data_IF_528582820658
#
_entry.id   IF_528582820658
#
_cell.length_a   1.000
_cell.length_b   1.000
_cell.length_c   1.000
_cell.angle_alpha   90.00
_cell.angle_beta   90.00
_cell.angle_gamma   90.00
#
_symmetry.space_group_name_H-M   'P 1'
#
loop_
_entity.id
_entity.type
_entity.pdbx_description
1 polymer ?
#
# COMPACT_ATOMS: atom_id res chain seq x y z
N UNK A 1 -9.23 3.76 -5.91
CA UNK A 1 -7.66 2.74 -6.07
C UNK A 1 -8.60 2.31 -4.83
N UNK A 2 -8.61 0.80 -4.28
CA UNK A 2 -8.63 -0.12 -2.53
C UNK A 2 -7.66 -0.27 -2.11
N UNK A 3 -7.28 -0.03 -1.06
CA UNK A 3 -5.99 -0.36 -0.17
C UNK A 3 -6.40 -1.98 0.49
N UNK A 4 -5.40 -2.67 -0.23
CA UNK A 4 -5.90 -4.33 0.30
C UNK A 4 -6.18 -4.70 1.88
N UNK A 5 -6.53 -5.67 2.24
CA UNK A 5 -6.68 -5.49 3.43
C UNK A 5 -5.78 -6.89 3.64
N UNK A 6 -5.52 -6.94 4.86
CA UNK A 6 -4.61 -8.05 5.53
C UNK A 6 -4.72 -9.16 5.15
N UNK A 7 -5.97 -9.88 4.68
CA UNK A 7 -6.10 -11.12 4.26
C UNK A 7 -6.23 -11.06 2.88
N UNK A 8 -6.37 -10.16 2.27
CA UNK A 8 -5.82 -10.02 0.41
C UNK A 8 -4.57 -10.11 0.85
N UNK A 9 -3.60 -9.80 1.32
CA UNK A 9 -2.11 -9.59 0.99
C UNK A 9 -1.49 -10.93 1.29
N UNK A 10 -1.85 -11.74 2.00
CA UNK A 10 -1.71 -12.87 2.31
C UNK A 10 -1.84 -13.73 1.87
N UNK A 11 -3.24 -13.59 0.56
CA UNK A 11 -3.34 -14.54 -0.82
C UNK A 11 -2.72 -14.43 -1.84
N UNK A 12 -1.73 -12.98 -1.99
CA UNK A 12 -1.38 -13.26 -3.11
C UNK A 12 0.16 -13.63 -3.19
N UNK A 13 0.49 -13.90 -4.10
CA UNK A 13 1.76 -14.56 -4.37
C UNK A 13 2.81 -13.53 -4.76
N UNK A 14 4.02 -13.97 -5.20
CA UNK A 14 5.14 -13.42 -4.83
C UNK A 14 5.13 -12.06 -6.04
N UNK A 15 4.81 -12.24 -7.20
CA UNK A 15 4.91 -11.16 -8.51
C UNK A 15 3.19 -10.49 -8.45
N UNK A 16 2.19 -10.78 -7.49
CA UNK A 16 1.25 -10.07 -7.48
C UNK A 16 1.68 -9.46 -6.73
N UNK A 17 1.56 -9.66 -5.48
CA UNK A 17 2.22 -8.97 -4.33
C UNK A 17 3.55 -7.63 -4.62
N UNK A 18 4.31 -7.69 -5.51
CA UNK A 18 5.26 -7.10 -5.88
C UNK A 18 4.72 -5.85 -7.08
N UNK A 19 3.25 -6.39 -7.64
CA UNK A 19 2.51 -5.24 -8.91
C UNK A 19 1.56 -4.48 -7.62
N UNK A 20 0.95 -5.21 -6.89
CA UNK A 20 0.38 -4.39 -5.84
C UNK A 20 1.11 -3.37 -5.01
N UNK A 21 2.06 -3.90 -4.45
CA UNK A 21 2.86 -2.69 -3.12
C UNK A 21 3.78 -1.47 -4.74
N UNK A 22 3.93 -1.80 -5.84
CA UNK A 22 3.93 -0.47 -6.83
C UNK A 22 2.67 0.51 -6.72
N UNK A 23 1.53 -0.36 -7.20
CA UNK A 23 0.32 0.38 -6.93
C UNK A 23 0.03 1.60 -6.16
N UNK A 24 0.14 0.43 -4.79
CA UNK A 24 -0.58 1.12 -3.53
C UNK A 24 0.79 2.36 -3.07
N UNK A 25 2.21 1.99 -3.57
CA UNK A 25 2.95 3.10 -3.13
C UNK A 25 3.11 4.33 -4.04
N UNK A 26 2.35 4.18 -5.50
CA UNK A 26 2.11 5.58 -6.37
C UNK A 26 0.92 5.79 -5.64
N UNK A 27 -0.22 5.37 -5.29
CA UNK A 27 -1.57 6.05 -4.69
C UNK A 27 -1.07 6.80 -3.52
N UNK A 28 -0.28 6.30 -2.63
CA UNK A 28 0.60 6.91 -1.17
C UNK A 28 1.37 7.96 -1.26
N UNK A 29 1.79 7.94 -2.83
CA UNK A 29 2.34 9.30 -3.03
C UNK A 29 1.41 10.54 -3.84
N UNK A 30 0.48 9.73 -4.19
CA UNK A 30 -0.69 10.59 -5.04
C UNK A 30 -1.30 11.86 -3.20
N UNK A 31 -1.86 10.96 -2.27
CA UNK A 31 -2.10 11.31 -1.54
C UNK A 31 -1.72 12.15 -0.14
N UNK A 32 -0.34 11.68 -0.73
CA UNK A 32 0.65 12.49 -0.09
C UNK A 32 0.83 14.09 -0.45
N UNK A 33 1.05 14.00 -1.67
CA UNK A 33 1.05 15.66 -2.65
C UNK A 33 -0.59 15.88 -2.44
N UNK A 34 -1.76 15.63 -2.15
CA UNK A 34 -2.59 16.33 -2.22
C UNK A 34 -2.94 16.57 -0.97
N UNK A 35 -2.41 15.99 0.11
CA UNK A 35 -2.17 16.34 1.84
C UNK A 35 -1.36 17.45 1.51
N UNK A 36 -0.50 17.21 1.23
CA UNK A 36 0.75 18.59 0.62
C UNK A 36 0.23 20.07 0.72
N UNK A 37 -0.38 19.58 -0.53
CA UNK A 37 -1.58 20.88 -1.04
C UNK A 37 -2.76 21.55 -0.77
N UNK A 38 -3.19 21.03 0.58
CA UNK A 38 -4.36 21.29 1.12
C UNK A 38 -5.79 20.88 0.63
N UNK A 39 -5.44 20.23 -0.49
CA UNK A 39 -7.03 19.66 -1.26
C UNK A 39 -7.60 18.24 -0.82
N UNK A 40 -6.76 17.80 0.44
CA UNK A 40 -7.26 16.68 0.59
C UNK A 40 -6.91 16.45 2.55
N UNK A 41 -7.91 16.55 2.95
CA UNK A 41 -8.03 15.52 4.56
C UNK A 41 -7.72 14.45 4.95
N UNK A 42 -7.36 13.45 3.90
CA UNK A 42 -7.50 12.19 3.62
C UNK A 42 -6.37 11.91 4.61
N UNK A 43 -5.70 11.97 5.48
CA UNK A 43 -4.56 11.35 6.20
C UNK A 43 -4.69 9.90 6.87
N UNK A 44 -6.38 9.65 6.89
CA UNK A 44 -6.72 8.26 6.88
C UNK A 44 -6.06 7.37 6.51
N UNK A 45 -6.93 7.68 5.11
CA UNK A 45 -6.23 6.81 3.77
C UNK A 45 -5.11 6.67 3.51
N UNK A 46 -4.36 7.57 4.06
CA UNK A 46 -2.44 7.94 3.46
C UNK A 46 -1.92 7.32 4.60
N UNK A 47 -2.53 7.04 5.50
CA UNK A 47 -1.98 6.22 6.80
C UNK A 47 -1.79 4.66 6.79
N UNK A 48 -3.71 4.44 6.28
CA UNK A 48 -3.75 2.90 5.85
C UNK A 48 -3.19 2.31 4.67
N UNK A 49 -2.18 2.99 3.53
CA UNK A 49 -1.71 3.21 2.38
C UNK A 49 -0.45 2.81 2.95
N UNK A 50 -0.05 3.55 3.82
CA UNK A 50 1.47 3.22 4.34
C UNK A 50 1.79 2.10 5.34
N UNK A 51 0.56 1.64 6.03
CA UNK A 51 0.26 0.40 6.94
C UNK A 51 0.48 -0.71 6.09
N UNK A 52 -0.45 -0.75 4.56
CA UNK A 52 -0.30 -1.53 3.67
C UNK A 52 0.99 -2.00 3.05
N UNK A 53 1.33 -0.80 2.61
CA UNK A 53 2.52 -1.42 2.09
C UNK A 53 4.00 -2.34 2.91
N UNK A 54 3.77 -1.83 3.99
CA UNK A 54 4.81 -2.13 5.29
C UNK A 54 4.29 -3.77 5.47
N UNK A 55 2.96 -4.52 5.56
CA UNK A 55 2.59 -5.27 5.06
C UNK A 55 2.68 -6.05 4.27
N UNK A 56 3.08 -6.09 2.68
CA UNK A 56 3.30 -6.71 1.49
C UNK A 56 4.40 -6.49 1.55
N UNK A 57 5.33 -5.46 1.99
CA UNK A 57 6.83 -5.79 2.27
C UNK A 57 7.65 -7.09 2.93
N UNK A 58 6.51 -6.94 4.32
CA UNK A 58 7.06 -8.28 5.06
C UNK A 58 6.79 -9.32 4.43
N UNK A 59 5.41 -9.63 3.57
CA UNK A 59 4.73 -10.38 2.84
C UNK A 59 6.01 -11.07 1.54
N UNK A 60 6.46 -10.52 0.99
CA UNK A 60 7.65 -10.25 -0.40
C UNK A 60 9.20 -10.88 0.66
N UNK A 61 8.97 -10.57 1.82
CA UNK A 61 10.36 -10.80 2.39
C UNK A 61 10.35 -12.34 2.69
N UNK A 62 8.69 -13.11 3.33
CA UNK A 62 8.80 -14.20 3.75
C UNK A 62 8.48 -15.19 2.59
N UNK A 63 8.60 -14.50 1.80
CA UNK A 63 8.26 -15.78 0.24
C UNK A 63 9.46 -15.64 -0.44
N UNK A 64 10.18 -14.68 -0.10
CA UNK A 64 11.79 -15.06 -0.88
C UNK A 64 12.73 -15.09 0.58
N UNK A 65 12.60 -16.08 1.37
CA UNK A 65 13.04 -16.81 2.44
C UNK A 65 12.61 -18.45 2.60
#
# INVERSE_FOLDING_TARGET
MKIPSLSDIQKLGESEITKKTAEVKKFASKLKADLRSGFSKDLKSYRLAKKSIARMQTKLQNLNS
#
